data_IF_410630833111
#
_entry.id   IF_410630833111
#
_cell.length_a   1.000
_cell.length_b   1.000
_cell.length_c   1.000
_cell.angle_alpha   90.00
_cell.angle_beta   90.00
_cell.angle_gamma   90.00
#
_symmetry.space_group_name_H-M   'P 1'
#
loop_
_entity.id
_entity.type
_entity.pdbx_description
1 polymer ?
#
# COMPACT_ATOMS: atom_id res chain seq x y z
N UNK A 1 -49.44 33.31 -7.58
CA UNK A 1 -48.49 32.97 -6.17
C UNK A 1 -47.17 33.45 -6.87
N UNK A 2 -46.54 34.59 -5.78
CA UNK A 2 -45.68 35.74 -5.88
C UNK A 2 -44.22 35.55 -6.24
N UNK A 3 -43.68 36.18 -6.87
CA UNK A 3 -42.41 35.95 -7.86
C UNK A 3 -41.31 36.24 -6.20
N UNK A 4 -41.83 36.50 -5.50
CA UNK A 4 -41.05 37.26 -4.22
C UNK A 4 -40.84 36.12 -3.16
N UNK A 5 -41.73 34.92 -3.27
CA UNK A 5 -41.63 33.55 -2.37
C UNK A 5 -40.42 32.50 -3.05
N UNK A 6 -40.11 32.91 -4.31
CA UNK A 6 -39.10 31.90 -4.89
C UNK A 6 -37.91 32.14 -4.86
N UNK A 7 -37.97 33.62 -4.21
CA UNK A 7 -36.26 34.02 -3.91
C UNK A 7 -36.00 34.11 -2.51
N UNK A 8 -37.02 33.61 -1.91
CA UNK A 8 -36.96 33.73 -0.58
C UNK A 8 -35.87 32.09 -0.28
N UNK A 9 -37.03 31.40 -0.65
CA UNK A 9 -36.89 29.74 -1.04
C UNK A 9 -35.37 29.43 -1.45
N UNK A 10 -34.54 29.89 -2.19
CA UNK A 10 -33.66 29.80 -2.97
C UNK A 10 -32.22 30.31 -2.22
N UNK A 11 -32.50 31.31 -1.22
CA UNK A 11 -31.89 31.86 -0.56
C UNK A 11 -31.49 31.19 0.78
N UNK A 12 -32.72 30.52 1.34
CA UNK A 12 -32.77 29.72 2.14
C UNK A 12 -32.12 28.27 2.43
N UNK A 13 -32.17 27.82 1.00
CA UNK A 13 -31.19 26.24 0.54
C UNK A 13 -30.54 26.51 0.36
N UNK A 14 -29.66 27.92 -0.56
CA UNK A 14 -28.22 27.87 -0.04
C UNK A 14 -27.44 28.34 1.16
N UNK A 15 -27.89 28.70 2.44
CA UNK A 15 -27.81 29.34 3.37
C UNK A 15 -27.66 27.57 3.91
N UNK A 16 -28.76 26.61 3.71
CA UNK A 16 -28.71 25.01 4.45
C UNK A 16 -27.74 24.36 4.11
N UNK A 17 -27.35 24.76 2.53
CA UNK A 17 -26.64 24.06 2.23
C UNK A 17 -24.82 24.56 2.22
N UNK A 18 -24.82 25.46 2.66
CA UNK A 18 -23.18 25.95 2.72
C UNK A 18 -22.91 25.77 4.50
N UNK A 19 -24.01 25.77 4.70
CA UNK A 19 -23.95 25.24 6.69
C UNK A 19 -23.77 23.68 6.51
N UNK A 20 -24.58 22.64 5.92
CA UNK A 20 -24.08 21.76 6.03
C UNK A 20 -22.93 21.18 5.54
N UNK A 21 -22.45 21.98 4.14
CA UNK A 21 -21.28 21.67 3.60
C UNK A 21 -19.97 21.96 5.10
N UNK A 22 -20.17 23.27 5.92
CA UNK A 22 -19.46 23.32 6.86
C UNK A 22 -19.12 22.51 8.07
N UNK A 23 -20.16 22.06 7.93
CA UNK A 23 -20.72 21.13 9.18
C UNK A 23 -19.80 19.72 8.81
N UNK A 24 -20.23 19.15 7.72
CA UNK A 24 -19.49 17.91 7.28
C UNK A 24 -17.58 18.14 7.51
N UNK A 25 -17.70 19.62 6.50
CA UNK A 25 -15.67 19.94 7.36
C UNK A 25 -15.63 19.22 8.36
N UNK A 26 -16.28 19.56 9.22
CA UNK A 26 -16.27 20.60 11.14
C UNK A 26 -16.44 18.63 11.83
N UNK A 27 -17.39 18.15 10.74
CA UNK A 27 -17.39 16.64 11.61
C UNK A 27 -16.19 15.78 10.58
N UNK A 28 -15.54 15.73 9.88
CA UNK A 28 -14.38 15.27 9.53
C UNK A 28 -13.13 15.36 10.46
N UNK A 29 -12.98 15.16 11.51
CA UNK A 29 -11.58 15.18 12.22
C UNK A 29 -10.68 14.71 11.09
N UNK A 30 -9.53 15.25 11.49
CA UNK A 30 -8.43 14.79 10.55
C UNK A 30 -7.50 13.91 11.01
N UNK A 31 -8.02 12.70 9.73
CA UNK A 31 -8.07 11.31 10.55
C UNK A 31 -6.50 10.88 10.94
N UNK A 32 -6.35 10.62 11.77
CA UNK A 32 -4.92 10.74 12.31
C UNK A 32 -4.46 9.39 11.41
N UNK A 33 -2.81 9.09 11.41
CA UNK A 33 -2.11 7.87 10.59
C UNK A 33 -2.41 6.79 11.68
N UNK A 34 -3.04 5.99 11.12
CA UNK A 34 -3.28 4.31 11.49
C UNK A 34 -2.58 3.11 11.38
N UNK A 35 -1.93 2.56 12.27
CA UNK A 35 -1.46 1.17 11.65
C UNK A 35 -2.39 0.37 10.60
N UNK A 36 -2.42 0.30 9.58
CA UNK A 36 -3.10 -0.88 8.37
C UNK A 36 -2.85 -2.17 8.91
N UNK A 37 -3.78 -2.70 9.52
CA UNK A 37 -4.32 -4.18 10.67
C UNK A 37 -5.84 -5.08 9.38
N UNK A 38 -5.47 -6.65 9.59
CA UNK A 38 -6.51 -6.90 9.00
C UNK A 38 -7.68 -7.14 10.13
N UNK A 39 -8.54 -6.99 9.60
CA UNK A 39 -10.33 -6.93 9.97
C UNK A 39 -10.32 -8.08 11.30
N UNK A 40 -9.91 -9.46 10.72
CA UNK A 40 -9.91 -10.62 11.37
C UNK A 40 -8.91 -11.64 10.89
N UNK A 41 -8.47 -12.47 11.93
CA UNK A 41 -7.64 -13.56 11.37
C UNK A 41 -7.76 -14.45 11.15
N UNK A 42 -8.85 -14.84 10.39
CA UNK A 42 -9.57 -15.24 9.15
C UNK A 42 -9.23 -15.19 8.15
N UNK A 43 -9.57 -13.75 7.35
CA UNK A 43 -9.18 -12.82 6.60
C UNK A 43 -7.44 -12.61 6.16
N UNK A 44 -6.60 -13.04 7.33
CA UNK A 44 -5.37 -12.42 7.33
C UNK A 44 -5.13 -14.27 6.67
N UNK A 45 -5.31 -14.92 7.73
CA UNK A 45 -5.17 -16.54 6.70
C UNK A 45 -5.26 -16.85 5.53
N UNK A 46 -6.71 -16.18 4.89
CA UNK A 46 -6.80 -16.03 3.54
C UNK A 46 -5.95 -15.17 2.91
N UNK A 47 -5.73 -13.95 3.10
CA UNK A 47 -5.13 -13.20 2.63
C UNK A 47 -3.83 -13.76 2.31
N UNK A 48 -3.05 -14.25 3.22
CA UNK A 48 -1.95 -14.99 3.12
C UNK A 48 -1.80 -15.81 2.23
N UNK A 49 -2.95 -16.91 2.02
CA UNK A 49 -3.06 -18.25 1.13
C UNK A 49 -2.88 -17.43 -0.49
N UNK A 50 -3.63 -16.43 -0.42
CA UNK A 50 -3.78 -16.11 -1.88
C UNK A 50 -2.42 -14.97 -2.43
N UNK A 51 -2.10 -14.49 -1.65
CA UNK A 51 -0.50 -14.41 -1.39
C UNK A 51 0.57 -14.55 -1.93
N UNK A 52 0.58 -16.14 -0.99
CA UNK A 52 1.57 -17.34 -1.30
C UNK A 52 1.25 -18.29 -2.90
N UNK A 53 0.50 -18.14 -3.00
CA UNK A 53 -0.14 -18.52 -4.37
C UNK A 53 -0.01 -17.77 -5.32
N UNK A 54 -0.10 -16.33 -5.47
CA UNK A 54 0.61 -15.11 -6.25
C UNK A 54 2.04 -15.18 -6.57
N UNK A 55 2.58 -15.79 -5.21
CA UNK A 55 4.50 -15.95 -5.32
C UNK A 55 4.47 -17.01 -6.12
N UNK A 56 3.83 -18.54 -6.18
CA UNK A 56 4.25 -19.56 -7.31
C UNK A 56 3.92 -19.40 -8.48
N UNK A 57 3.47 -17.76 -9.03
CA UNK A 57 3.98 -17.53 -10.30
C UNK A 57 4.89 -17.16 -10.57
N UNK A 58 5.92 -16.72 -10.10
CA UNK A 58 7.36 -16.57 -10.15
C UNK A 58 8.23 -17.63 -10.57
N UNK A 59 8.95 -17.69 -11.79
CA UNK A 59 9.08 -19.07 -12.51
C UNK A 59 9.99 -19.57 -11.82
N UNK A 60 11.06 -18.44 -10.66
CA UNK A 60 12.12 -19.80 -9.67
C UNK A 60 11.10 -18.81 -8.00
N UNK A 61 11.31 -19.48 -7.26
CA UNK A 61 11.26 -19.14 -5.61
C UNK A 61 12.52 -18.37 -5.75
N UNK A 62 12.22 -17.50 -4.68
CA UNK A 62 13.46 -16.24 -4.37
C UNK A 62 14.24 -17.31 -3.40
N UNK A 63 15.61 -16.63 -3.92
CA UNK A 63 17.10 -17.41 -3.73
C UNK A 63 16.99 -17.01 -1.79
N UNK A 64 16.37 -15.85 -1.53
CA UNK A 64 16.40 -15.09 -0.02
C UNK A 64 14.85 -14.06 -0.19
N UNK A 65 14.49 -14.65 1.70
CA UNK A 65 13.59 -14.09 2.35
C UNK A 65 13.64 -13.94 3.75
N UNK A 66 13.45 -12.77 3.66
CA UNK A 66 13.79 -11.37 5.11
C UNK A 66 12.62 -10.66 5.48
N UNK A 67 12.79 -10.41 6.34
CA UNK A 67 11.93 -9.41 7.16
C UNK A 67 12.81 -7.98 7.38
N UNK A 68 12.96 -7.39 7.27
CA UNK A 68 13.95 -6.18 7.98
C UNK A 68 13.30 -4.85 8.82
N UNK A 69 13.70 -5.18 9.73
CA UNK A 69 13.33 -4.12 10.90
C UNK A 69 13.91 -2.92 10.59
N UNK A 70 12.81 -1.70 10.88
CA UNK A 70 12.93 -0.42 10.68
C UNK A 70 12.06 0.26 11.87
N UNK A 71 11.75 1.34 11.81
CA UNK A 71 11.01 2.42 12.78
C UNK A 71 9.87 2.06 12.95
N UNK A 72 9.04 1.75 11.94
CA UNK A 72 7.88 1.75 11.13
C UNK A 72 7.28 0.50 11.54
N UNK A 73 8.08 -0.48 11.58
CA UNK A 73 7.73 -1.78 11.24
C UNK A 73 8.42 -3.06 10.96
N UNK A 74 8.07 -3.65 9.90
CA UNK A 74 9.00 -5.32 9.40
C UNK A 74 8.69 -4.93 7.84
N UNK A 75 9.68 -4.94 7.30
CA UNK A 75 9.47 -5.13 5.57
C UNK A 75 10.53 -5.92 5.05
N UNK A 76 8.72 -6.98 4.55
CA UNK A 76 9.26 -8.25 3.66
C UNK A 76 10.02 -7.89 2.51
N UNK A 77 11.27 -8.48 2.81
CA UNK A 77 12.14 -8.43 1.50
C UNK A 77 12.09 -9.96 0.67
N UNK A 78 12.40 -9.68 -0.95
CA UNK A 78 12.57 -10.92 -1.33
C UNK A 78 13.89 -10.81 -2.45
N UNK A 79 14.96 -11.83 -2.59
CA UNK A 79 16.03 -11.52 -3.45
C UNK A 79 15.64 -12.58 -4.87
N UNK A 80 16.32 -12.91 -6.04
CA UNK A 80 16.19 -13.56 -6.62
C UNK A 80 17.99 -13.11 -7.26
N UNK A 81 18.60 -14.28 -7.56
CA UNK A 81 20.16 -14.27 -8.63
C UNK A 81 20.45 -15.06 -9.03
N UNK A 82 21.59 -15.45 -9.84
CA UNK A 82 21.94 -16.77 -10.34
C UNK A 82 23.65 -16.44 -9.59
N UNK A 83 24.25 -17.81 -9.83
CA UNK A 83 25.95 -17.70 -9.55
C UNK A 83 26.24 -16.36 -10.36
N UNK A 84 26.01 -16.29 -11.12
CA UNK A 84 26.61 -15.07 -12.20
C UNK A 84 26.51 -13.61 -11.73
N UNK A 85 24.97 -13.51 -10.95
CA UNK A 85 24.13 -12.09 -10.89
C UNK A 85 24.32 -12.16 -9.44
N UNK A 86 25.09 -13.00 -8.11
CA UNK A 86 24.91 -12.69 -7.20
C UNK A 86 25.57 -11.67 -6.07
N UNK A 87 26.88 -11.14 -6.97
CA UNK A 87 27.29 -9.92 -6.78
C UNK A 87 27.05 -8.81 -7.90
N UNK A 88 26.72 -9.05 -8.80
CA UNK A 88 25.99 -7.89 -9.68
C UNK A 88 25.11 -6.62 -8.75
N UNK A 89 25.17 -4.94 -9.48
CA UNK A 89 24.54 -3.99 -8.85
C UNK A 89 23.24 -4.64 -9.03
N UNK A 90 21.98 -4.73 -7.86
CA UNK A 90 20.87 -5.00 -7.72
C UNK A 90 20.18 -4.20 -8.62
N UNK A 91 19.10 -4.86 -9.18
CA UNK A 91 17.49 -3.90 -9.51
C UNK A 91 16.71 -4.12 -8.67
N UNK A 92 16.03 -3.09 -8.05
CA UNK A 92 15.21 -3.01 -7.03
C UNK A 92 13.77 -2.52 -7.37
N UNK A 93 12.63 -3.82 -7.47
CA UNK A 93 11.66 -3.10 -7.94
C UNK A 93 10.56 -3.10 -6.76
N UNK A 94 10.26 -1.64 -7.33
CA UNK A 94 9.43 -1.18 -6.14
C UNK A 94 7.59 -1.55 -6.27
N UNK A 95 6.98 -1.82 -5.95
CA UNK A 95 5.73 -2.13 -5.99
C UNK A 95 4.52 -0.66 -6.33
N UNK A 96 3.38 -0.55 -7.01
CA UNK A 96 2.53 0.45 -7.03
C UNK A 96 1.87 0.37 -6.01
N UNK A 97 1.36 0.83 -5.44
CA UNK A 97 0.05 1.52 -4.65
C UNK A 97 -0.93 0.22 -4.75
N UNK A 98 -1.14 -0.53 -3.23
CA UNK A 98 -2.26 -1.49 -3.31
C UNK A 98 -1.72 -2.69 -4.33
N UNK A 99 -0.20 -2.71 -4.20
CA UNK A 99 0.04 -3.95 -4.69
C UNK A 99 1.25 -4.35 -4.21
N UNK A 100 2.18 -5.51 -4.32
CA UNK A 100 3.20 -6.43 -3.21
C UNK A 100 4.22 -6.81 -4.45
N UNK A 101 5.08 -7.39 -4.01
CA UNK A 101 5.92 -8.16 -4.92
C UNK A 101 4.96 -8.99 -5.67
N UNK A 102 4.28 -10.10 -5.66
CA UNK A 102 3.61 -10.74 -6.99
C UNK A 102 3.20 -10.36 -8.06
N UNK A 103 3.19 -8.63 -8.06
CA UNK A 103 2.79 -8.36 -9.48
C UNK A 103 3.73 -8.07 -10.46
N UNK A 104 4.96 -8.71 -9.97
CA UNK A 104 6.46 -8.71 -10.87
C UNK A 104 6.66 -10.29 -11.07
N UNK A 105 6.00 -11.17 -11.09
CA UNK A 105 5.70 -12.27 -11.32
C UNK A 105 6.57 -12.27 -13.10
N UNK A 106 5.30 -11.65 -13.79
CA UNK A 106 5.55 -12.32 -14.84
C UNK A 106 6.90 -11.30 -15.77
N UNK A 107 7.51 -10.45 -14.79
CA UNK A 107 8.67 -9.73 -15.68
C UNK A 107 10.00 -9.80 -14.69
N UNK A 108 9.76 -10.79 -13.80
CA UNK A 108 11.33 -10.99 -12.97
C UNK A 108 12.50 -11.68 -14.29
N UNK A 109 11.77 -12.79 -14.79
CA UNK A 109 13.01 -13.40 -15.50
C UNK A 109 13.81 -12.42 -16.77
N UNK A 110 13.22 -10.92 -17.26
CA UNK A 110 13.64 -10.09 -17.83
C UNK A 110 15.04 -9.59 -17.26
N UNK A 111 14.93 -9.09 -15.60
CA UNK A 111 15.23 -8.85 -14.82
C UNK A 111 16.73 -9.66 -14.17
N UNK A 112 16.13 -10.60 -13.89
CA UNK A 112 17.04 -11.43 -13.21
C UNK A 112 18.09 -12.20 -14.21
N UNK A 113 17.99 -12.58 -15.38
CA UNK A 113 18.88 -13.08 -16.58
C UNK A 113 20.33 -11.84 -16.30
N UNK A 114 20.59 -10.79 -15.86
CA UNK A 114 20.96 -9.81 -16.25
C UNK A 114 21.55 -9.27 -14.85
N UNK A 115 20.92 -9.31 -13.92
CA UNK A 115 20.83 -8.74 -12.22
C UNK A 115 20.62 -9.57 -11.17
N UNK A 116 20.90 -9.23 -9.97
CA UNK A 116 20.34 -9.42 -8.77
C UNK A 116 19.18 -8.63 -8.83
N UNK A 117 17.83 -8.85 -8.42
CA UNK A 117 16.75 -8.48 -8.11
C UNK A 117 16.43 -8.73 -6.69
N UNK A 118 15.84 -7.01 -6.21
CA UNK A 118 15.48 -7.39 -5.07
C UNK A 118 14.10 -6.56 -5.01
N UNK A 119 12.62 -7.42 -4.60
CA UNK A 119 11.43 -7.01 -4.42
C UNK A 119 11.09 -6.75 -2.40
N UNK A 120 10.42 -5.53 -3.09
CA UNK A 120 9.50 -5.94 -1.50
C UNK A 120 8.38 -5.45 -1.39
N UNK A 121 7.56 -5.70 -0.05
CA UNK A 121 6.29 -5.11 0.25
C UNK A 121 6.53 -4.09 0.76
N UNK A 122 5.89 -2.68 0.90
CA UNK A 122 5.65 -1.31 0.73
C UNK A 122 4.90 -1.97 2.61
N UNK A 123 5.49 -0.90 3.61
CA UNK A 123 4.77 -0.84 4.63
C UNK A 123 3.52 -0.28 4.65
N UNK A 124 2.75 -0.38 5.23
CA UNK A 124 1.09 0.51 5.36
C UNK A 124 0.14 -0.65 4.05
N UNK A 125 0.85 -1.00 2.53
CA UNK A 125 0.38 -1.47 1.47
C UNK A 125 0.42 -3.30 1.30
N UNK A 126 -0.74 -3.59 0.47
CA UNK A 126 -0.63 -4.97 -0.01
C UNK A 126 0.51 -5.56 0.13
N UNK A 127 0.51 -6.64 0.95
CA UNK A 127 2.03 -7.85 0.99
C UNK A 127 2.19 -8.60 2.56
N UNK A 128 3.08 -8.68 2.58
CA UNK A 128 3.53 -9.47 3.88
C UNK A 128 4.50 -8.48 5.26
N UNK A 129 4.79 -7.66 4.52
CA UNK A 129 5.35 -6.48 5.32
C UNK A 129 4.27 -6.11 6.91
N UNK A 130 5.10 -5.68 7.86
CA UNK A 130 4.08 -5.70 8.97
C UNK A 130 4.15 -4.52 9.95
N UNK A 131 3.70 -3.00 9.15
CA UNK A 131 3.47 -2.05 10.28
C UNK A 131 3.19 -1.63 11.65
N UNK A 132 3.98 -1.72 12.24
CA UNK A 132 4.01 -1.27 13.89
C UNK A 132 4.07 0.25 14.07
N UNK A 133 4.23 1.40 13.69
CA UNK A 133 3.66 2.34 13.68
C UNK A 133 3.33 2.86 12.94
N UNK A 134 2.45 4.35 13.08
CA UNK A 134 1.86 5.15 12.29
C UNK A 134 2.57 5.48 11.25
N UNK A 135 2.46 5.60 10.01
CA UNK A 135 3.16 6.34 8.59
C UNK A 135 2.24 7.66 8.14
N UNK A 136 2.64 8.72 8.96
CA UNK A 136 2.28 10.36 9.00
C UNK A 136 2.45 10.60 8.00
N UNK A 137 3.75 10.03 7.48
CA UNK A 137 3.98 11.17 6.06
C UNK A 137 4.39 10.31 5.24
N UNK A 138 4.95 10.63 3.68
CA UNK A 138 5.18 9.90 2.77
C UNK A 138 7.21 10.08 2.85
N UNK A 139 7.59 10.98 3.67
CA UNK A 139 9.00 10.46 4.18
C UNK A 139 9.10 9.51 4.83
N UNK A 140 7.84 9.00 5.56
CA UNK A 140 8.10 7.75 6.49
C UNK A 140 8.53 6.50 6.15
N UNK A 141 8.18 6.12 4.64
CA UNK A 141 8.45 4.97 4.01
C UNK A 141 9.83 5.24 3.04
N UNK A 142 10.58 6.08 3.45
CA UNK A 142 11.75 6.78 2.52
C UNK A 142 13.00 6.49 3.46
N UNK A 143 12.76 6.38 4.80
CA UNK A 143 13.94 5.94 6.02
C UNK A 143 13.80 5.06 6.02
#
# INVERSE_FOLDING_TARGET
MKLADLRGRKRTLIVVSVVMIAFGWFLHPDSEATIGQFRSVAGRKEYVTHYQEAMRRFPTPPDMTADIATDFGAVRVYEWHTPETKNSIPVVLIPGRSSGTPMWADNLAAFSSRHRVIAFDALGDAGLSVQAAPLADITNQAT
#
